data_IF_391338599660
#
_entry.id   IF_391338599660
#
_cell.length_a   1.000
_cell.length_b   1.000
_cell.length_c   1.000
_cell.angle_alpha   90.00
_cell.angle_beta   90.00
_cell.angle_gamma   90.00
#
_symmetry.space_group_name_H-M   'P 1'
#
loop_
_entity.id
_entity.type
_entity.pdbx_description
1 polymer ?
#
# COMPACT_ATOMS: atom_id res chain seq x y z
N UNK A 1 -4.46 -13.52 13.02
CA UNK A 1 -3.35 -12.97 14.39
C UNK A 1 -1.98 -12.44 13.72
N UNK A 2 -1.31 -12.87 12.68
CA UNK A 2 0.14 -12.82 12.10
C UNK A 2 -0.51 -11.15 11.14
N UNK A 3 -1.30 -11.26 10.45
CA UNK A 3 -1.53 -10.14 9.30
C UNK A 3 -1.90 -8.78 10.41
N UNK A 4 -2.80 -8.90 11.07
CA UNK A 4 -3.40 -8.09 12.21
C UNK A 4 -1.26 -7.48 13.31
N UNK A 5 -1.06 -8.32 13.91
CA UNK A 5 0.10 -8.42 14.19
C UNK A 5 1.17 -7.24 13.09
N UNK A 6 1.35 -7.62 12.34
CA UNK A 6 2.28 -7.18 11.12
C UNK A 6 1.27 -5.36 10.95
N UNK A 7 -0.31 -5.28 10.70
CA UNK A 7 -0.35 -3.76 10.56
C UNK A 7 -0.20 -2.96 11.99
N UNK A 8 -0.48 -3.70 13.08
CA UNK A 8 -0.18 -2.44 14.45
C UNK A 8 1.30 -2.09 14.01
N UNK A 9 2.69 -2.61 13.98
CA UNK A 9 3.61 -2.87 14.09
C UNK A 9 3.90 -1.73 12.78
N UNK A 10 3.72 -1.66 11.61
CA UNK A 10 3.69 -0.71 10.41
C UNK A 10 3.09 0.16 10.54
N UNK A 11 1.74 0.26 10.92
CA UNK A 11 0.96 1.22 11.44
C UNK A 11 1.52 2.23 12.47
N UNK A 12 2.65 1.79 13.16
CA UNK A 12 2.92 2.33 13.93
C UNK A 12 4.28 3.31 13.54
N UNK A 13 5.08 2.43 12.66
CA UNK A 13 5.85 3.16 11.72
C UNK A 13 5.72 4.04 10.96
N UNK A 14 4.85 3.71 9.50
CA UNK A 14 4.54 4.55 8.83
C UNK A 14 3.78 6.08 9.68
N UNK A 15 3.19 5.91 10.61
CA UNK A 15 2.51 7.17 11.60
C UNK A 15 3.54 7.55 11.67
N UNK A 16 4.65 7.02 12.50
CA UNK A 16 6.34 7.83 12.99
C UNK A 16 7.01 8.94 11.63
N UNK A 17 6.74 8.05 10.78
CA UNK A 17 7.77 8.80 9.45
C UNK A 17 6.61 9.54 8.69
N UNK A 18 5.07 9.61 8.89
CA UNK A 18 4.06 10.92 8.69
C UNK A 18 4.29 11.49 9.22
N UNK A 19 4.61 11.56 10.90
CA UNK A 19 4.98 12.75 11.95
C UNK A 19 6.24 13.51 11.57
N UNK A 20 7.17 13.03 11.17
CA UNK A 20 8.22 13.29 10.27
C UNK A 20 8.17 14.67 9.76
N UNK A 21 7.65 13.95 8.54
CA UNK A 21 7.76 14.39 7.32
C UNK A 21 6.53 15.69 7.87
N UNK A 22 5.53 15.45 8.00
CA UNK A 22 4.37 16.63 7.88
C UNK A 22 4.16 17.32 9.70
N UNK A 23 5.51 17.70 10.05
CA UNK A 23 5.73 18.18 11.65
C UNK A 23 5.71 19.49 11.84
N UNK A 24 5.93 19.68 10.92
CA UNK A 24 5.55 21.61 10.37
C UNK A 24 3.95 22.10 10.37
N UNK A 25 2.94 21.24 10.25
CA UNK A 25 1.62 20.92 9.78
C UNK A 25 0.79 20.48 11.30
N UNK A 26 1.20 19.61 11.45
CA UNK A 26 0.50 18.89 12.55
C UNK A 26 0.85 19.06 13.99
N UNK A 27 1.85 19.63 14.53
CA UNK A 27 2.01 19.80 15.82
C UNK A 27 2.58 21.55 16.15
N UNK A 28 2.71 22.01 17.00
CA UNK A 28 3.25 23.05 17.40
C UNK A 28 3.90 23.97 16.84
N UNK A 29 4.60 23.68 15.70
CA UNK A 29 5.44 24.98 14.68
C UNK A 29 4.32 26.16 14.46
N UNK A 30 3.31 26.41 14.80
CA UNK A 30 2.62 27.70 15.04
C UNK A 30 2.83 28.69 16.01
N UNK A 31 3.22 27.95 17.18
CA UNK A 31 3.29 28.52 18.14
C UNK A 31 4.48 29.16 18.04
N UNK A 32 5.36 28.52 17.53
CA UNK A 32 6.50 29.15 16.93
C UNK A 32 6.87 30.12 15.95
N UNK A 33 5.79 30.21 15.10
CA UNK A 33 5.59 31.51 13.84
C UNK A 33 5.28 32.35 14.61
N UNK A 34 4.67 32.19 15.71
CA UNK A 34 3.44 33.54 16.72
C UNK A 34 2.33 33.31 15.70
N UNK A 35 1.69 32.66 15.20
CA UNK A 35 0.36 32.33 14.32
C UNK A 35 -0.51 32.30 15.98
N UNK A 36 -0.05 31.69 16.99
CA UNK A 36 -1.18 31.85 18.21
C UNK A 36 -1.08 33.48 19.10
N UNK A 37 0.03 33.54 19.00
CA UNK A 37 0.61 35.01 19.64
C UNK A 37 -0.80 35.93 19.11
N UNK A 38 -0.60 36.34 17.63
CA UNK A 38 -1.90 36.82 17.61
C UNK A 38 -3.54 37.01 17.57
N UNK A 39 -3.88 35.25 18.00
CA UNK A 39 -4.99 35.15 18.09
C UNK A 39 -5.39 35.56 19.64
N UNK A 40 -4.06 35.08 20.78
CA UNK A 40 -4.55 35.18 21.89
C UNK A 40 -4.17 36.95 22.08
N UNK A 41 -3.90 37.88 21.46
CA UNK A 41 -3.97 38.90 21.06
C UNK A 41 -5.47 39.65 21.10
N UNK A 42 -6.35 38.77 20.35
CA UNK A 42 -8.11 38.97 19.80
C UNK A 42 -8.55 38.40 20.82
N UNK A 43 -8.31 37.62 21.86
CA UNK A 43 -9.06 37.69 23.02
C UNK A 43 -9.11 36.07 23.01
N UNK A 44 -8.10 34.90 22.55
CA UNK A 44 -8.87 33.64 22.38
C UNK A 44 -8.02 32.90 23.26
N UNK A 45 -8.67 31.52 24.11
CA UNK A 45 -8.09 31.11 25.06
C UNK A 45 -6.94 30.17 25.00
N UNK A 46 -5.76 30.51 25.16
CA UNK A 46 -4.59 29.22 24.43
C UNK A 46 -4.79 27.89 24.46
N UNK A 47 -5.56 27.56 26.47
CA UNK A 47 -6.06 26.48 26.48
C UNK A 47 -7.22 25.70 25.71
N UNK A 48 -7.96 26.25 25.38
CA UNK A 48 -8.96 25.87 24.29
C UNK A 48 -8.43 25.48 22.74
N UNK A 49 -7.43 26.18 22.26
CA UNK A 49 -6.65 25.97 21.12
C UNK A 49 -5.99 25.07 21.27
N UNK A 50 -5.40 24.63 22.32
CA UNK A 50 -4.42 23.60 22.54
C UNK A 50 -5.14 22.24 22.52
N UNK A 51 -6.21 22.34 23.28
CA UNK A 51 -7.43 21.38 23.18
C UNK A 51 -8.07 20.89 22.35
N UNK A 52 -8.26 22.04 21.17
CA UNK A 52 -9.12 21.66 20.13
C UNK A 52 -7.63 21.22 19.15
N UNK A 53 -6.85 21.54 18.67
CA UNK A 53 -5.57 20.94 18.09
C UNK A 53 -5.30 19.23 18.59
N UNK A 54 -5.19 19.31 19.69
CA UNK A 54 -4.86 17.92 20.26
C UNK A 54 -5.80 17.09 20.41
N UNK A 55 -7.23 17.20 20.48
CA UNK A 55 -8.27 16.58 19.62
C UNK A 55 -8.64 16.21 18.40
N UNK A 56 -8.35 17.39 17.53
CA UNK A 56 -8.04 17.00 15.81
C UNK A 56 -7.04 16.31 15.39
N UNK A 57 -5.53 15.97 16.18
CA UNK A 57 -4.18 15.06 15.48
C UNK A 57 -5.03 14.08 16.42
N UNK A 58 -5.35 13.92 17.43
CA UNK A 58 -5.73 12.20 17.82
C UNK A 58 -6.96 11.74 16.93
N UNK A 59 -7.86 12.37 16.64
CA UNK A 59 -9.29 12.07 15.94
C UNK A 59 -8.49 11.44 14.61
N UNK A 60 -7.44 12.30 13.86
CA UNK A 60 -7.29 12.05 12.74
C UNK A 60 -6.35 10.76 12.69
N UNK A 61 -5.10 10.94 13.71
CA UNK A 61 -4.79 9.35 14.07
C UNK A 61 -5.48 8.49 14.36
N UNK A 62 -6.44 8.00 15.26
CA UNK A 62 -6.92 7.13 15.47
C UNK A 62 -8.43 7.07 14.07
N UNK A 63 -9.19 7.95 13.50
CA UNK A 63 -9.47 7.37 12.62
C UNK A 63 -8.80 6.83 11.54
N UNK A 64 -7.83 7.01 11.26
CA UNK A 64 -6.75 6.61 9.68
C UNK A 64 -6.55 5.22 10.14
N UNK A 65 -6.19 5.21 12.08
CA UNK A 65 -5.69 4.02 12.00
C UNK A 65 -6.62 2.97 12.37
N UNK A 66 -8.14 2.89 12.57
CA UNK A 66 -9.67 2.58 12.94
C UNK A 66 -9.49 2.03 11.66
N UNK A 67 -9.75 2.83 10.32
CA UNK A 67 -9.86 2.69 8.39
C UNK A 67 -9.21 1.57 8.30
N UNK A 68 -7.62 1.83 8.24
CA UNK A 68 -6.81 0.70 8.12
C UNK A 68 -7.00 -0.47 8.82
N UNK A 69 -6.93 -0.05 10.04
CA UNK A 69 -7.15 -1.71 11.21
C UNK A 69 -9.00 -2.51 10.51
N UNK A 70 -9.35 -1.65 10.23
CA UNK A 70 -11.00 -2.30 9.44
C UNK A 70 -10.55 -2.55 8.11
N UNK A 71 -9.73 -2.29 7.11
CA UNK A 71 -9.48 -2.97 6.13
C UNK A 71 -8.67 -4.20 6.25
N UNK A 72 -7.83 -3.78 6.62
CA UNK A 72 -6.75 -5.43 7.12
C UNK A 72 -7.35 -6.31 7.58
N UNK A 73 -8.73 -6.20 8.51
CA UNK A 73 -9.98 -7.53 9.14
C UNK A 73 -10.08 -7.93 8.04
N UNK A 74 -10.62 -6.81 6.61
CA UNK A 74 -11.52 -7.40 5.84
C UNK A 74 -10.46 -7.76 4.58
N UNK A 75 -9.96 -7.55 4.40
CA UNK A 75 -8.69 -8.66 3.80
C UNK A 75 -7.68 -9.92 4.33
N UNK A 76 -7.85 -9.73 5.41
CA UNK A 76 -7.61 -11.25 6.31
C UNK A 76 -8.38 -12.47 5.93
N UNK A 77 -9.82 -11.96 6.16
CA UNK A 77 -11.15 -12.76 6.02
C UNK A 77 -11.41 -12.84 4.30
N UNK A 78 -11.39 -11.84 3.21
CA UNK A 78 -11.34 -12.01 2.19
C UNK A 78 -10.57 -13.46 1.44
N UNK A 79 -9.08 -13.25 2.25
CA UNK A 79 -7.92 -14.22 2.02
C UNK A 79 -7.94 -15.26 2.33
N UNK A 80 -9.38 -15.65 3.56
CA UNK A 80 -9.41 -17.04 3.88
C UNK A 80 -8.33 -17.53 5.19
N UNK A 81 -7.47 -16.32 5.78
CA UNK A 81 -6.91 -16.61 6.87
C UNK A 81 -7.41 -16.82 8.25
N UNK A 82 -6.85 -17.74 8.99
CA UNK A 82 -7.82 -17.93 10.10
C UNK A 82 -7.78 -16.79 11.10
N UNK A 83 -8.65 -16.29 11.49
CA UNK A 83 -9.17 -15.17 12.10
C UNK A 83 -10.37 -15.54 13.22
N UNK A 84 -9.56 -15.23 14.34
CA UNK A 84 -9.76 -15.47 15.66
C UNK A 84 -10.54 -14.02 16.25
N UNK A 85 -12.04 -13.95 16.29
CA UNK A 85 -12.76 -12.74 16.84
C UNK A 85 -11.96 -12.48 18.29
N UNK A 86 -11.69 -13.05 19.54
CA UNK A 86 -11.37 -12.65 20.64
C UNK A 86 -9.99 -11.61 20.73
N UNK A 87 -8.97 -12.15 19.94
CA UNK A 87 -7.73 -11.33 20.11
C UNK A 87 -8.23 -9.60 19.03
N UNK A 88 -8.63 -9.68 18.64
CA UNK A 88 -8.79 -8.37 18.05
C UNK A 88 -9.15 -7.21 18.70
N UNK A 89 -9.42 -6.99 19.86
CA UNK A 89 -9.74 -5.94 20.67
C UNK A 89 -8.69 -5.66 21.07
N UNK A 90 -7.99 -6.65 21.87
CA UNK A 90 -6.35 -6.76 22.36
C UNK A 90 -5.05 -6.01 21.43
N UNK A 91 -5.35 -6.90 20.43
CA UNK A 91 -4.60 -5.99 19.30
C UNK A 91 -4.66 -4.70 18.76
N UNK A 92 -6.12 -4.10 18.96
CA UNK A 92 -6.19 -2.76 18.73
C UNK A 92 -5.60 -1.94 19.27
N UNK A 93 -6.36 -2.22 20.62
CA UNK A 93 -5.95 -1.33 22.07
C UNK A 93 -4.36 -1.28 22.14
N UNK A 94 -3.52 -2.19 22.01
CA UNK A 94 -2.31 -2.01 21.97
C UNK A 94 -1.52 -1.51 21.03
N UNK A 95 -2.29 -1.36 19.66
CA UNK A 95 -1.60 -0.09 18.72
C UNK A 95 -2.26 1.13 19.14
N UNK A 96 -3.37 1.13 19.33
CA UNK A 96 -3.72 2.34 20.07
C UNK A 96 -2.99 3.20 20.45
N UNK A 97 -2.83 2.33 22.09
CA UNK A 97 -1.49 2.85 22.63
C UNK A 97 -0.47 3.51 22.55
N UNK A 98 0.16 2.58 21.22
CA UNK A 98 1.51 2.76 20.62
C UNK A 98 1.22 3.95 19.78
N UNK A 99 0.29 4.29 19.37
CA UNK A 99 0.06 5.86 18.84
C UNK A 99 -0.22 7.07 19.32
N UNK A 100 -0.78 6.76 20.52
CA UNK A 100 -0.97 8.00 21.53
C UNK A 100 0.17 8.18 22.05
N UNK A 101 0.77 7.52 22.29
CA UNK A 101 2.17 7.80 23.04
C UNK A 101 3.48 8.51 21.67
N UNK A 102 3.74 7.74 21.24
CA UNK A 102 4.24 8.88 20.18
C UNK A 102 3.72 10.22 19.96
N UNK A 103 2.18 10.21 19.52
CA UNK A 103 1.79 11.77 19.14
C UNK A 103 2.22 12.46 20.33
N UNK A 104 1.80 11.97 21.26
CA UNK A 104 2.17 12.91 22.71
C UNK A 104 3.23 13.43 23.42
N UNK A 105 4.11 12.31 22.77
CA UNK A 105 5.93 12.66 23.08
C UNK A 105 6.00 13.87 21.91
N UNK A 106 5.69 13.32 20.53
CA UNK A 106 6.10 14.61 19.38
C UNK A 106 5.13 16.08 19.65
N UNK A 107 4.44 16.24 20.29
CA UNK A 107 3.43 17.08 20.98
C UNK A 107 4.30 18.15 22.02
N UNK A 108 4.83 17.12 22.75
CA UNK A 108 5.99 17.75 23.43
C UNK A 108 6.94 18.22 22.80
N UNK A 109 7.57 17.50 22.66
CA UNK A 109 9.29 17.77 21.36
C UNK A 109 8.73 18.92 20.66
N UNK A 110 7.51 18.90 20.36
CA UNK A 110 6.99 20.27 19.00
C UNK A 110 7.18 21.67 20.28
N UNK A 111 6.86 21.51 21.83
CA UNK A 111 7.17 22.62 22.36
C UNK A 111 8.63 22.93 23.13
N UNK A 112 9.67 22.20 23.25
CA UNK A 112 10.73 21.99 23.35
C UNK A 112 12.08 22.20 22.14
N UNK A 113 11.90 21.44 21.31
CA UNK A 113 12.42 21.57 20.11
C UNK A 113 12.81 23.24 19.56
N UNK A 114 14.29 23.74 19.48
CA UNK A 114 14.30 24.74 18.82
C UNK A 114 14.41 24.57 17.40
N UNK A 115 14.78 23.49 17.02
CA UNK A 115 15.28 23.52 15.29
C UNK A 115 13.96 22.66 15.01
N UNK A 116 13.47 22.86 13.69
CA UNK A 116 12.75 21.61 12.69
C UNK A 116 13.52 20.47 12.74
N UNK A 117 14.69 20.42 12.44
CA UNK A 117 15.04 19.34 12.28
C UNK A 117 16.01 18.86 13.67
N UNK A 118 16.40 19.61 14.86
CA UNK A 118 16.26 18.75 15.95
C UNK A 118 15.34 18.33 16.28
N UNK A 119 13.55 18.33 16.23
CA UNK A 119 12.62 17.85 16.71
C UNK A 119 12.31 16.21 15.56
N UNK A 120 12.59 16.44 14.52
CA UNK A 120 12.26 15.10 13.50
C UNK A 120 13.46 14.31 14.08
N UNK A 121 14.78 14.59 14.51
CA UNK A 121 15.63 13.77 14.81
C UNK A 121 15.52 13.10 16.67
N UNK A 122 14.74 14.02 17.36
CA UNK A 122 14.10 13.86 18.58
C UNK A 122 12.77 12.73 18.48
N UNK A 123 12.02 13.22 17.33
CA UNK A 123 11.16 12.05 17.24
C UNK A 123 11.23 10.68 16.86
N UNK A 124 12.07 10.37 16.30
CA UNK A 124 13.04 9.08 15.37
C UNK A 124 13.59 8.67 16.78
N UNK A 125 14.03 8.67 17.51
CA UNK A 125 14.97 8.73 18.49
C UNK A 125 14.13 8.05 19.70
N UNK A 126 12.69 8.75 20.06
CA UNK A 126 11.55 8.45 20.90
C UNK A 126 11.13 7.28 20.16
N UNK A 127 10.62 7.33 19.14
CA UNK A 127 10.00 6.50 18.33
C UNK A 127 11.00 4.52 18.78
N UNK A 128 12.12 4.84 18.21
CA UNK A 128 12.60 3.83 18.95
C UNK A 128 13.22 3.52 20.11
N UNK A 129 12.95 4.34 21.00
CA UNK A 129 12.84 3.84 22.24
C UNK A 129 12.13 3.07 22.84
N UNK A 130 10.50 3.91 22.78
CA UNK A 130 9.34 3.12 22.27
C UNK A 130 9.62 1.44 22.51
N UNK A 131 10.23 1.18 21.17
CA UNK A 131 10.31 -0.09 20.76
C UNK A 131 11.69 -0.80 21.37
N UNK A 132 12.32 -0.12 22.01
CA UNK A 132 12.98 -0.33 23.08
C UNK A 132 12.44 -0.82 24.47
N UNK A 133 11.92 0.01 24.54
CA UNK A 133 11.17 0.19 26.10
C UNK A 133 10.38 -1.12 26.06
N UNK A 134 9.25 -1.23 24.98
CA UNK A 134 8.65 -2.28 25.08
C UNK A 134 9.10 -4.00 24.70
N UNK A 135 10.30 -4.00 24.87
CA UNK A 135 11.48 -5.36 24.93
C UNK A 135 11.66 -5.32 26.74
N UNK A 136 12.11 -4.19 26.66
CA UNK A 136 12.88 -4.57 28.38
C UNK A 136 11.63 -4.57 29.21
N UNK A 137 10.35 -4.17 28.81
CA UNK A 137 8.99 -4.16 29.69
C UNK A 137 8.41 -5.80 29.71
N UNK A 138 9.42 -6.62 28.16
CA UNK A 138 8.63 -7.90 27.96
C UNK A 138 7.56 -7.84 27.37
N UNK A 139 6.74 -6.51 27.00
CA UNK A 139 5.17 -6.41 26.46
C UNK A 139 5.28 -7.33 24.62
N UNK A 140 6.11 -7.29 24.06
CA UNK A 140 6.39 -7.98 22.39
C UNK A 140 6.15 -9.74 23.03
N UNK A 141 6.72 -10.29 23.98
CA UNK A 141 6.70 -11.77 24.58
C UNK A 141 4.90 -11.86 24.60
N UNK A 142 4.13 -10.69 25.20
CA UNK A 142 2.50 -10.66 25.60
C UNK A 142 1.81 -10.70 24.20
N UNK A 143 2.28 -9.47 23.20
CA UNK A 143 1.77 -8.84 22.01
C UNK A 143 1.85 -10.40 20.96
N UNK A 144 2.94 -10.83 20.84
CA UNK A 144 3.74 -12.37 20.34
C UNK A 144 2.53 -13.40 20.27
N UNK A 145 2.06 -13.65 21.43
CA UNK A 145 1.50 -14.54 22.38
C UNK A 145 -0.36 -14.21 21.55
N UNK A 146 -0.25 -15.34 20.45
CA UNK A 146 -2.49 -15.49 20.48
C UNK A 146 -2.94 -15.91 21.88
N UNK A 147 -2.78 -16.95 22.17
CA UNK A 147 -3.51 -17.16 23.07
C UNK A 147 -3.74 -16.45 24.26
N UNK A 148 -2.47 -15.15 25.12
CA UNK A 148 -3.13 -14.10 25.97
C UNK A 148 -3.77 -12.85 25.34
N UNK A 149 -3.47 -13.19 24.02
CA UNK A 149 -4.45 -11.68 23.08
C UNK A 149 -5.76 -11.70 23.27
N UNK A 150 -6.26 -13.11 23.17
CA UNK A 150 -7.58 -13.66 23.28
C UNK A 150 -8.16 -12.54 24.44
N UNK A 151 -7.87 -12.56 25.44
CA UNK A 151 -8.24 -11.67 26.67
C UNK A 151 -7.23 -9.87 26.66
N UNK A 152 -8.25 -9.19 26.89
CA UNK A 152 -7.85 -8.14 26.41
C UNK A 152 -7.15 -7.88 28.01
N UNK A 153 -7.77 -8.08 28.92
CA UNK A 153 -7.47 -7.74 30.38
C UNK A 153 -5.70 -8.35 30.47
N UNK A 154 -5.63 -8.78 30.01
CA UNK A 154 -4.26 -9.59 30.12
C UNK A 154 -2.75 -8.51 29.59
N UNK A 155 -3.25 -7.73 28.57
CA UNK A 155 -2.73 -6.66 28.38
C UNK A 155 -1.98 -5.00 29.36
N UNK A 156 -3.06 -5.43 30.03
CA UNK A 156 -3.18 -4.16 31.59
C UNK A 156 -2.77 -5.05 32.72
N UNK A 157 -2.44 -6.49 32.97
CA UNK A 157 -1.91 -7.30 33.98
C UNK A 157 -0.28 -6.88 34.19
N UNK A 158 -0.15 -6.46 35.52
CA UNK A 158 1.08 -5.67 35.84
C UNK A 158 2.22 -7.20 35.75
N UNK A 159 1.62 -7.98 35.96
CA UNK A 159 2.68 -9.60 36.44
C UNK A 159 2.85 -9.89 35.09
N UNK A 160 2.52 -9.57 33.95
CA UNK A 160 3.18 -9.90 32.68
C UNK A 160 3.79 -8.60 32.50
N UNK A 161 3.40 -7.82 32.17
CA UNK A 161 4.27 -6.84 31.47
C UNK A 161 3.63 -5.24 32.21
N UNK A 162 4.94 -4.43 32.62
CA UNK A 162 5.03 -3.12 33.04
C UNK A 162 4.12 -1.97 31.88
N UNK A 163 4.44 -2.31 30.58
CA UNK A 163 4.39 -1.41 30.10
C UNK A 163 3.42 -0.44 29.51
N UNK A 164 2.15 -1.27 29.61
CA UNK A 164 0.92 -0.51 29.80
C UNK A 164 0.52 0.37 31.19
N UNK A 165 0.87 -0.34 31.73
CA UNK A 165 0.76 0.91 33.26
C UNK A 165 1.37 2.02 33.07
N UNK A 166 2.73 1.87 32.81
CA UNK A 166 3.48 2.89 32.64
C UNK A 166 3.65 3.95 31.35
N UNK A 167 2.71 3.27 30.18
CA UNK A 167 2.48 4.21 29.16
C UNK A 167 0.88 4.90 29.49
N UNK A 168 0.18 4.24 30.41
CA UNK A 168 -1.00 5.48 30.58
C UNK A 168 -0.83 6.24 31.89
N UNK A 169 0.06 6.06 32.79
CA UNK A 169 1.14 6.78 33.92
C UNK A 169 1.96 8.37 32.99
N UNK A 170 2.40 7.88 31.94
CA UNK A 170 3.01 9.25 31.04
C UNK A 170 2.14 9.74 30.31
N UNK A 171 0.73 8.99 29.96
CA UNK A 171 -0.38 9.78 29.14
C UNK A 171 -1.03 10.73 29.87
N UNK A 172 -1.06 10.34 31.28
CA UNK A 172 -2.21 11.23 31.94
C UNK A 172 -1.14 12.42 32.45
N UNK A 173 0.40 12.17 32.85
CA UNK A 173 1.15 13.42 33.36
C UNK A 173 1.53 14.31 32.18
N UNK A 174 1.82 13.90 30.62
CA UNK A 174 2.16 14.28 29.57
C UNK A 174 1.19 15.12 28.78
N UNK A 175 -0.17 15.00 29.33
CA UNK A 175 -1.10 15.86 28.63
C UNK A 175 -1.63 17.86 29.77
N UNK A 176 -1.34 17.60 31.08
CA UNK A 176 -1.64 18.68 31.61
C UNK A 176 -0.11 19.41 31.26
N UNK A 177 1.15 18.91 31.25
CA UNK A 177 2.37 19.38 31.19
C UNK A 177 2.39 20.26 30.10
N UNK A 178 2.04 19.40 28.82
CA UNK A 178 1.87 19.90 27.36
C UNK A 178 1.31 21.08 27.33
N UNK A 179 -0.41 21.36 27.81
CA UNK A 179 -1.13 22.46 27.83
C UNK A 179 -0.42 23.62 28.59
N UNK A 180 0.33 23.53 29.89
CA UNK A 180 0.61 24.20 30.73
C UNK A 180 2.17 24.98 29.61
N UNK A 181 2.66 24.45 29.18
CA UNK A 181 3.55 24.85 28.44
C UNK A 181 3.43 25.33 27.22
N UNK A 182 2.27 25.19 26.53
CA UNK A 182 1.73 25.67 24.72
C UNK A 182 1.04 27.04 25.55
N UNK A 183 0.42 27.23 26.42
CA UNK A 183 -0.20 28.32 27.35
C UNK A 183 1.38 29.66 27.67
N UNK A 184 2.14 28.92 28.42
CA UNK A 184 3.13 29.62 28.51
C UNK A 184 3.80 30.35 27.00
N UNK A 185 4.30 29.45 26.27
CA UNK A 185 4.67 29.69 25.18
C UNK A 185 4.44 30.40 24.36
N UNK A 186 2.87 30.17 24.09
CA UNK A 186 1.77 31.44 23.23
C UNK A 186 1.80 32.62 23.79
N UNK A 187 1.77 33.25 24.50
CA UNK A 187 1.69 34.40 25.42
C UNK A 187 2.44 35.42 25.04
N UNK A 188 3.90 34.87 24.91
CA UNK A 188 4.84 35.87 24.25
C UNK A 188 5.66 35.24 23.02
N UNK A 189 5.88 36.59 22.33
CA UNK A 189 6.24 36.80 20.93
C UNK A 189 7.57 35.95 21.04
N UNK A 190 7.49 35.23 19.86
CA UNK A 190 9.29 34.29 19.67
C UNK A 190 10.01 35.16 18.89
N UNK A 191 10.87 35.76 18.44
CA UNK A 191 11.33 36.57 17.12
C UNK A 191 11.67 35.19 16.31
N UNK A 192 10.79 35.60 15.08
CA UNK A 192 10.87 34.37 14.06
C UNK A 192 12.82 34.23 13.70
N UNK A 193 13.53 32.94 13.76
CA UNK A 193 14.66 32.53 13.24
C UNK A 193 14.54 33.41 11.45
N UNK A 194 14.16 33.61 11.01
CA UNK A 194 13.83 33.77 9.57
C UNK A 194 13.22 35.30 9.39
N UNK A 195 14.35 35.91 8.58
CA UNK A 195 14.36 37.57 7.82
C UNK A 195 13.32 37.25 7.18
N UNK A 196 12.39 37.26 6.97
CA UNK A 196 11.33 37.07 5.83
C UNK A 196 10.01 38.28 6.12
N UNK A 197 10.05 39.19 6.96
CA UNK A 197 9.26 40.03 6.93
C UNK A 197 9.93 41.60 7.05
N UNK A 198 10.85 41.66 6.07
CA UNK A 198 11.65 43.03 5.60
C UNK A 198 11.46 43.57 4.46
N UNK A 199 11.44 44.90 4.46
CA UNK A 199 11.39 45.04 2.90
C UNK A 199 12.17 45.57 1.89
N UNK A 200 11.57 45.34 0.95
CA UNK A 200 12.37 45.12 -0.57
C UNK A 200 14.05 46.47 -0.41
N UNK A 201 15.22 45.32 -0.18
CA UNK A 201 16.29 46.89 -0.07
C UNK A 201 16.42 46.30 1.17
N UNK A 202 16.29 45.83 2.47
CA UNK A 202 16.85 45.13 4.01
C UNK A 202 17.59 44.30 3.68
N UNK A 203 19.18 44.65 3.85
CA UNK A 203 19.80 42.96 4.21
C UNK A 203 19.86 43.28 5.54
N UNK A 204 19.26 42.13 5.98
CA UNK A 204 19.89 41.38 7.54
C UNK A 204 21.20 41.15 7.70
N UNK A 205 21.82 41.93 8.67
CA UNK A 205 22.99 41.66 8.59
C UNK A 205 23.21 40.98 10.49
N UNK A 206 23.35 39.34 10.59
CA UNK A 206 24.25 38.98 11.61
C UNK A 206 24.91 39.56 12.20
N UNK A 207 24.87 40.37 13.36
CA UNK A 207 25.81 40.70 14.59
C UNK A 207 26.35 39.34 15.15
N UNK A 208 27.59 38.83 14.93
CA UNK A 208 28.52 37.35 14.98
C UNK A 208 28.87 38.31 16.68
N UNK A 209 28.29 37.74 17.60
CA UNK A 209 29.27 38.18 19.04
C UNK A 209 30.86 37.16 19.15
N UNK A 210 30.73 36.36 18.51
CA UNK A 210 32.38 35.35 18.54
C UNK A 210 32.90 36.24 17.33
N UNK A 211 32.85 37.15 16.22
CA UNK A 211 33.24 37.17 15.36
C UNK A 211 33.60 38.60 15.20
N UNK A 212 32.72 39.56 15.80
CA UNK A 212 32.20 40.55 15.78
C UNK A 212 32.46 41.31 14.16
N UNK A 213 31.90 40.70 13.07
CA UNK A 213 31.17 40.62 11.90
C UNK A 213 29.77 40.35 11.19
N UNK A 214 29.70 41.22 10.40
CA UNK A 214 28.01 41.24 9.69
C UNK A 214 28.18 40.23 8.81
N UNK A 215 27.11 39.31 8.91
CA UNK A 215 26.98 38.76 7.25
C UNK A 215 25.75 38.34 7.25
N UNK A 216 25.31 38.61 5.58
CA UNK A 216 24.11 38.62 4.84
C UNK A 216 23.27 36.99 4.96
N UNK A 217 22.54 36.85 5.04
CA UNK A 217 21.69 35.60 5.34
C UNK A 217 21.21 34.77 3.68
N UNK A 218 20.79 35.79 2.64
CA UNK A 218 20.24 35.12 1.81
C UNK A 218 21.31 34.53 0.38
N UNK A 219 21.08 33.11 0.64
CA UNK A 219 21.69 32.20 -0.81
C UNK A 219 20.78 30.57 -0.69
N UNK A 220 20.11 30.94 -1.76
CA UNK A 220 19.60 29.87 -3.15
C UNK A 220 18.36 29.43 -2.93
N UNK A 221 17.38 29.93 -3.35
CA UNK A 221 16.90 29.28 -4.45
C UNK A 221 16.44 29.62 -5.99
N UNK A 222 16.58 28.86 -6.68
CA UNK A 222 15.84 29.04 -8.16
C UNK A 222 14.67 28.51 -9.35
N UNK A 223 14.45 28.95 -9.83
CA UNK A 223 12.67 29.26 -10.06
C UNK A 223 11.76 27.88 -10.55
N UNK A 224 10.12 27.82 -10.47
CA UNK A 224 9.39 26.69 -10.31
C UNK A 224 9.06 26.12 -11.71
N UNK A 225 9.11 27.01 -13.33
CA UNK A 225 8.18 26.20 -14.07
C UNK A 225 9.33 25.76 -14.86
N UNK A 226 10.27 24.89 -14.94
CA UNK A 226 10.63 23.78 -15.77
C UNK A 226 10.44 22.66 -15.21
N UNK A 227 10.45 22.48 -13.83
CA UNK A 227 10.00 22.06 -12.74
C UNK A 227 8.11 21.35 -12.89
N UNK A 228 7.89 22.31 -13.36
CA UNK A 228 6.10 22.30 -13.40
C UNK A 228 6.00 21.30 -14.76
N UNK A 229 6.66 21.41 -16.00
CA UNK A 229 5.98 20.91 -17.42
C UNK A 229 6.49 19.17 -17.14
N UNK A 230 7.85 18.90 -16.13
CA UNK A 230 7.97 17.87 -16.15
C UNK A 230 7.22 16.88 -15.10
N UNK A 231 6.72 17.62 -14.17
CA UNK A 231 5.92 17.09 -13.26
C UNK A 231 4.78 16.61 -13.92
N UNK A 232 3.89 17.27 -14.91
CA UNK A 232 2.86 17.14 -15.67
C UNK A 232 3.28 15.62 -16.41
N UNK A 233 4.19 15.94 -17.25
CA UNK A 233 4.47 14.81 -18.29
C UNK A 233 4.36 13.53 -17.01
N UNK A 234 5.53 13.29 -16.24
CA UNK A 234 5.58 12.22 -15.13
C UNK A 234 4.07 12.10 -14.55
N UNK A 235 3.20 13.01 -13.91
CA UNK A 235 1.59 12.67 -13.73
C UNK A 235 1.18 12.11 -15.12
N UNK A 236 0.86 12.18 -16.22
CA UNK A 236 0.52 12.13 -17.29
C UNK A 236 0.67 10.10 -17.28
N UNK A 237 2.35 9.89 -17.70
CA UNK A 237 2.68 8.52 -17.68
C UNK A 237 2.42 7.58 -16.54
N UNK A 238 2.43 8.59 -15.39
CA UNK A 238 1.83 7.50 -14.29
C UNK A 238 -0.03 6.85 -14.29
N UNK A 239 -0.75 7.56 -14.51
CA UNK A 239 -2.10 7.73 -15.03
C UNK A 239 -2.18 6.68 -15.97
N UNK A 240 -1.30 7.00 -17.10
CA UNK A 240 -1.59 5.86 -18.50
C UNK A 240 -1.30 4.28 -18.00
N UNK A 241 -0.51 4.19 -17.36
CA UNK A 241 0.10 3.02 -16.54
C UNK A 241 -0.66 2.35 -15.34
N UNK A 242 -1.46 3.17 -14.32
CA UNK A 242 -3.02 2.83 -13.62
C UNK A 242 -3.88 2.35 -13.95
N UNK A 243 -4.28 2.92 -15.55
CA UNK A 243 -5.12 2.60 -16.55
C UNK A 243 -5.28 1.47 -17.13
N UNK A 244 -3.67 1.61 -17.48
CA UNK A 244 -2.91 -0.07 -18.12
C UNK A 244 -3.35 -1.16 -17.28
N UNK A 245 -3.06 -1.02 -15.73
CA UNK A 245 -3.12 -2.10 -14.75
C UNK A 245 -4.53 -2.21 -14.16
N UNK A 246 -5.50 -1.26 -14.15
CA UNK A 246 -6.69 -1.82 -14.11
C UNK A 246 -7.61 -2.28 -14.96
N UNK A 247 -7.52 -1.87 -15.94
CA UNK A 247 -7.66 -2.64 -17.57
C UNK A 247 -7.67 -4.14 -17.76
N UNK A 248 -6.44 -4.30 -16.88
CA UNK A 248 -6.01 -5.99 -16.97
C UNK A 248 -6.31 -6.22 -15.81
N UNK A 249 -6.70 -5.71 -14.80
CA UNK A 249 -7.41 -6.60 -13.84
C UNK A 249 -8.92 -7.02 -14.09
N UNK A 250 -9.61 -6.31 -14.99
CA UNK A 250 -11.08 -5.99 -15.57
C UNK A 250 -10.56 -7.42 -16.33
N UNK A 251 -9.78 -7.83 -17.09
CA UNK A 251 -9.08 -8.83 -18.23
C UNK A 251 -9.33 -9.97 -17.61
N UNK A 252 -8.29 -10.22 -16.21
CA UNK A 252 -8.02 -11.49 -15.31
C UNK A 252 -9.57 -11.75 -15.16
N UNK A 253 -10.50 -10.86 -14.24
CA UNK A 253 -11.60 -11.20 -13.60
C UNK A 253 -12.61 -11.83 -14.68
N UNK A 254 -12.79 -11.52 -16.01
CA UNK A 254 -12.85 -11.95 -17.25
C UNK A 254 -12.89 -13.10 -17.48
N UNK A 255 -11.28 -13.25 -18.02
CA UNK A 255 -11.05 -14.85 -18.10
C UNK A 255 -10.75 -15.62 -16.86
N UNK A 256 -11.25 -15.45 -15.51
CA UNK A 256 -11.15 -16.24 -14.27
C UNK A 256 -12.91 -16.83 -14.78
N UNK A 257 -14.16 -15.91 -15.41
CA UNK A 257 -14.83 -16.54 -14.99
C UNK A 257 -15.07 -17.48 -16.31
N UNK A 258 -14.40 -17.55 -17.22
CA UNK A 258 -14.43 -18.75 -18.03
C UNK A 258 -13.66 -19.93 -17.79
N UNK A 259 -13.77 -20.18 -16.27
CA UNK A 259 -13.88 -21.66 -16.02
C UNK A 259 -14.38 -22.40 -15.96
N UNK A 260 -13.84 -23.68 -16.26
CA UNK A 260 -14.96 -24.83 -16.75
C UNK A 260 -16.28 -24.40 -16.83
N UNK A 261 -17.35 -24.31 -17.28
CA UNK A 261 -18.70 -24.21 -17.47
C UNK A 261 -19.23 -23.09 -18.18
N UNK A 262 -18.57 -21.52 -17.66
CA UNK A 262 -19.42 -20.82 -18.45
C UNK A 262 -18.30 -19.91 -19.46
N UNK A 263 -18.59 -20.20 -20.61
CA UNK A 263 -17.40 -19.94 -21.07
C UNK A 263 -17.56 -18.42 -21.70
N UNK A 264 -16.93 -16.93 -21.48
CA UNK A 264 -17.30 -15.82 -21.88
C UNK A 264 -16.75 -15.50 -23.17
N UNK A 265 -17.35 -15.46 -24.28
CA UNK A 265 -16.99 -14.80 -25.62
C UNK A 265 -16.44 -13.09 -25.87
N UNK A 266 -15.87 -13.46 -25.97
CA UNK A 266 -14.47 -11.85 -26.41
C UNK A 266 -14.59 -11.86 -27.92
N UNK A 267 -15.17 -11.02 -28.16
CA UNK A 267 -15.43 -10.88 -29.64
C UNK A 267 -15.33 -12.18 -30.65
N UNK A 268 -15.97 -12.99 -30.33
CA UNK A 268 -16.10 -14.25 -31.07
C UNK A 268 -14.61 -15.04 -30.94
N UNK A 269 -13.77 -14.75 -30.34
CA UNK A 269 -12.91 -15.81 -29.20
C UNK A 269 -13.22 -16.08 -27.59
N UNK A 270 -12.86 -17.62 -27.75
CA UNK A 270 -12.33 -17.86 -26.53
C UNK A 270 -11.07 -18.03 -26.20
N UNK A 271 -10.81 -17.51 -25.43
CA UNK A 271 -9.39 -17.63 -24.81
C UNK A 271 -9.81 -18.70 -23.84
N UNK A 272 -8.82 -19.99 -23.66
CA UNK A 272 -8.68 -21.06 -22.86
C UNK A 272 -7.15 -21.11 -22.39
N UNK A 273 -7.37 -21.16 -20.84
CA UNK A 273 -5.50 -22.00 -20.26
C UNK A 273 -5.47 -23.15 -20.40
N UNK A 274 -4.79 -23.79 -21.25
CA UNK A 274 -4.33 -25.35 -21.26
C UNK A 274 -3.56 -25.25 -20.12
N UNK A 275 -3.79 -26.38 -19.38
CA UNK A 275 -3.52 -27.14 -18.19
C UNK A 275 -2.43 -28.36 -17.97
N UNK A 276 -3.22 -28.97 -19.54
CA UNK A 276 -2.50 -30.87 -19.64
C UNK A 276 -1.57 -30.75 -20.92
N UNK A 277 -0.97 -31.69 -21.15
CA UNK A 277 0.16 -32.10 -21.82
C UNK A 277 -0.37 -32.88 -23.36
N UNK A 278 -1.29 -33.09 -23.37
CA UNK A 278 -2.05 -33.99 -24.56
C UNK A 278 -2.08 -33.43 -25.93
N UNK A 279 -1.72 -32.06 -25.72
CA UNK A 279 -1.68 -31.65 -26.99
C UNK A 279 0.21 -30.97 -27.37
N UNK A 280 0.60 -31.56 -26.99
CA UNK A 280 2.39 -30.98 -26.93
C UNK A 280 2.74 -31.71 -28.26
N UNK A 281 3.64 -30.79 -29.18
CA UNK A 281 4.30 -29.39 -29.37
C UNK A 281 3.68 -27.95 -29.48
N UNK A 282 1.93 -28.75 -30.18
CA UNK A 282 1.25 -27.49 -30.49
C UNK A 282 0.52 -26.24 -29.78
N UNK A 283 0.31 -27.01 -28.55
CA UNK A 283 -0.22 -26.82 -27.54
C UNK A 283 0.22 -27.07 -25.87
N UNK A 284 1.09 -25.74 -25.59
CA UNK A 284 2.24 -26.57 -24.12
C UNK A 284 1.47 -25.77 -23.11
N UNK A 285 1.72 -26.69 -21.93
CA UNK A 285 0.71 -26.64 -20.65
C UNK A 285 0.84 -25.65 -19.94
N UNK A 286 0.24 -24.34 -19.45
CA UNK A 286 0.51 -23.29 -19.13
C UNK A 286 0.13 -22.02 -19.94
N UNK A 287 -0.22 -22.38 -21.74
CA UNK A 287 -0.27 -21.69 -22.52
C UNK A 287 -1.42 -20.95 -22.54
N UNK A 288 -1.44 -19.99 -22.75
CA UNK A 288 -3.04 -19.30 -23.51
C UNK A 288 -3.68 -19.51 -24.98
N UNK A 289 -4.38 -20.45 -24.89
CA UNK A 289 -5.02 -20.35 -26.18
C UNK A 289 -6.53 -20.10 -26.60
N UNK A 290 -6.47 -20.05 -27.99
CA UNK A 290 -7.24 -18.60 -28.49
C UNK A 290 -8.30 -19.78 -29.36
N UNK A 291 -9.58 -19.87 -29.47
CA UNK A 291 -10.23 -20.32 -29.89
C UNK A 291 -11.68 -19.64 -30.81
N UNK A 292 -11.38 -20.11 -32.11
CA UNK A 292 -12.74 -18.92 -33.01
C UNK A 292 -13.99 -19.65 -33.01
N UNK A 293 -15.22 -19.44 -32.30
CA UNK A 293 -15.89 -19.63 -32.22
C UNK A 293 -16.48 -19.97 -33.66
N UNK A 294 -17.17 -21.28 -33.93
CA UNK A 294 -17.50 -21.96 -35.12
C UNK A 294 -19.21 -22.07 -34.62
N UNK A 295 -20.01 -21.69 -36.00
CA UNK A 295 -21.37 -22.04 -36.43
C UNK A 295 -21.19 -23.53 -37.25
N UNK A 296 -22.79 -23.81 -36.97
CA UNK A 296 -22.95 -25.17 -38.04
C UNK A 296 -21.81 -24.89 -39.33
N UNK A 297 -22.36 -23.73 -39.81
CA UNK A 297 -21.41 -24.00 -41.36
C UNK A 297 -20.44 -23.28 -41.59
N UNK A 298 -19.17 -23.87 -40.64
CA UNK A 298 -17.82 -23.65 -40.80
C UNK A 298 -17.62 -25.16 -41.15
N UNK A 299 -16.91 -25.28 -42.33
CA UNK A 299 -15.49 -26.47 -42.57
C UNK A 299 -14.85 -26.76 -41.61
N UNK A 300 -14.67 -27.91 -41.36
CA UNK A 300 -13.87 -28.50 -40.01
C UNK A 300 -13.32 -29.50 -41.13
N UNK A 301 -11.78 -28.86 -41.00
CA UNK A 301 -11.10 -29.74 -41.71
C UNK A 301 -9.78 -30.50 -41.05
N UNK A 302 -9.93 -32.11 -41.73
CA UNK A 302 -8.89 -32.56 -40.92
C UNK A 302 -7.43 -31.99 -40.67
N UNK A 303 -6.96 -32.80 -39.07
CA UNK A 303 -5.99 -32.17 -39.04
C UNK A 303 -5.79 -30.54 -37.74
N UNK A 304 -6.94 -30.00 -38.09
CA UNK A 304 -7.23 -29.24 -37.19
C UNK A 304 -7.25 -29.09 -35.80
N UNK A 305 -7.06 -28.65 -34.59
CA UNK A 305 -7.43 -28.78 -33.19
C UNK A 305 -8.63 -27.67 -32.71
N UNK A 306 -9.18 -28.82 -32.19
CA UNK A 306 -10.91 -28.12 -31.62
C UNK A 306 -10.66 -27.97 -30.38
N UNK A 307 -11.63 -26.96 -29.41
CA UNK A 307 -12.59 -27.36 -28.41
C UNK A 307 -14.34 -27.60 -28.28
N UNK A 308 -14.39 -28.76 -27.52
CA UNK A 308 -15.87 -29.58 -28.07
C UNK A 308 -16.02 -29.74 -26.97
N UNK A 309 -17.52 -29.92 -26.02
CA UNK A 309 -17.88 -30.80 -24.86
C UNK A 309 -18.73 -31.73 -25.17
N UNK A 310 -18.32 -32.75 -24.00
CA UNK A 310 -18.87 -34.00 -24.21
C UNK A 310 -18.69 -34.57 -22.52
N UNK A 311 -19.55 -35.07 -22.25
CA UNK A 311 -20.07 -35.47 -20.65
C UNK A 311 -20.27 -34.19 -20.04
N UNK A 312 -20.33 -33.25 -20.13
CA UNK A 312 -20.18 -31.70 -19.18
C UNK A 312 -19.00 -31.10 -18.84
N UNK A 313 -17.79 -31.74 -20.35
CA UNK A 313 -16.64 -31.38 -20.00
C UNK A 313 -15.86 -30.93 -21.06
N UNK A 314 -14.99 -30.10 -20.72
CA UNK A 314 -14.59 -29.21 -21.97
C UNK A 314 -13.11 -29.97 -22.60
N UNK A 315 -12.69 -30.14 -24.15
CA UNK A 315 -11.90 -30.76 -24.37
C UNK A 315 -11.44 -30.25 -25.33
N UNK A 316 -9.40 -30.78 -25.82
CA UNK A 316 -9.05 -29.92 -27.15
C UNK A 316 -8.40 -31.08 -28.02
N UNK A 317 -8.80 -31.13 -28.69
CA UNK A 317 -8.16 -32.28 -29.42
C UNK A 317 -8.12 -31.97 -30.92
N UNK A 318 -7.31 -32.84 -31.75
CA UNK A 318 -7.00 -32.90 -33.31
C UNK A 318 -7.73 -33.58 -33.96
N UNK A 319 -8.63 -33.16 -34.92
CA UNK A 319 -9.24 -33.62 -36.05
C UNK A 319 -8.55 -34.79 -36.70
N UNK A 320 -8.69 -36.11 -37.09
CA UNK A 320 -7.84 -36.89 -37.67
C UNK A 320 -8.93 -37.45 -38.75
N UNK A 321 -10.59 -37.78 -38.23
CA UNK A 321 -11.31 -38.14 -39.55
C UNK A 321 -12.15 -37.54 -40.04
N UNK A 322 -13.15 -36.34 -40.81
CA UNK A 322 -14.06 -35.86 -40.69
C UNK A 322 -14.85 -36.79 -41.30
N UNK A 323 -16.43 -37.17 -40.63
CA UNK A 323 -18.04 -37.30 -41.73
C UNK A 323 -18.52 -36.11 -41.54
N UNK A 324 -19.84 -36.30 -42.59
CA UNK A 324 -20.76 -35.73 -42.64
C UNK A 324 -21.59 -35.32 -41.15
N UNK A 325 -22.05 -35.79 -40.28
CA UNK A 325 -22.52 -36.20 -39.09
C UNK A 325 -21.34 -35.83 -37.62
N UNK A 326 -20.01 -37.19 -37.77
CA UNK A 326 -19.54 -36.90 -36.35
C UNK A 326 -18.23 -36.50 -37.30
N UNK A 327 -17.21 -36.40 -36.13
CA UNK A 327 -15.97 -35.95 -35.88
C UNK A 327 -15.20 -37.24 -35.10
N UNK A 328 -14.02 -37.65 -35.72
CA UNK A 328 -13.39 -38.35 -34.68
C UNK A 328 -11.73 -37.66 -34.56
N UNK A 329 -11.74 -37.40 -33.34
CA UNK A 329 -10.62 -37.12 -32.29
C UNK A 329 -9.61 -37.56 -31.67
N UNK A 330 -8.26 -36.77 -31.46
CA UNK A 330 -7.69 -37.76 -30.95
C UNK A 330 -6.51 -36.76 -30.50
N UNK A 331 -5.67 -36.92 -29.12
CA UNK A 331 -4.49 -35.98 -28.91
C UNK A 331 -3.32 -36.49 -29.40
N UNK A 332 -2.57 -35.25 -29.03
CA UNK A 332 -1.10 -35.64 -30.07
C UNK A 332 0.26 -35.52 -29.06
N UNK A 333 -0.10 -35.73 -28.04
CA UNK A 333 0.51 -36.28 -27.30
C UNK A 333 0.47 -37.13 -25.99
N UNK A 334 0.29 -38.80 -26.14
CA UNK A 334 0.10 -39.97 -25.29
C UNK A 334 1.02 -39.80 -23.55
N UNK A 335 -0.07 -39.60 -22.86
CA UNK A 335 0.51 -40.36 -21.39
C UNK A 335 1.29 -41.22 -21.53
N UNK A 336 2.70 -41.57 -20.99
CA UNK A 336 3.02 -42.59 -21.17
C UNK A 336 2.79 -44.01 -20.79
N UNK A 337 1.68 -44.50 -20.11
CA UNK A 337 0.89 -45.39 -20.46
C UNK A 337 -0.42 -46.03 -21.21
N UNK A 338 0.25 -45.31 -22.59
CA UNK A 338 -1.01 -45.18 -23.47
C UNK A 338 -0.68 -45.24 -24.92
N UNK A 339 -0.59 -46.13 -25.79
CA UNK A 339 0.18 -46.02 -27.15
C UNK A 339 -1.18 -45.13 -28.04
N UNK A 340 -0.34 -44.68 -29.26
CA UNK A 340 -0.70 -43.45 -30.07
C UNK A 340 -2.06 -44.47 -30.78
N UNK A 341 -2.78 -43.96 -30.60
CA UNK A 341 -4.60 -43.87 -31.24
C UNK A 341 -5.67 -44.59 -29.77
N UNK A 342 -4.82 -45.07 -29.13
CA UNK A 342 -5.62 -45.84 -27.83
C UNK A 342 -7.16 -44.62 -27.26
N UNK A 343 -6.75 -43.43 -28.05
CA UNK A 343 -7.46 -42.09 -27.27
C UNK A 343 -8.50 -41.90 -27.89
N UNK A 344 -8.71 -42.09 -28.88
CA UNK A 344 -9.58 -41.91 -30.09
C UNK A 344 -10.85 -41.59 -29.57
N UNK A 345 -11.82 -40.52 -29.99
CA UNK A 345 -13.50 -40.06 -29.72
C UNK A 345 -14.10 -39.79 -30.99
N UNK A 346 -15.06 -40.67 -30.85
CA UNK A 346 -15.76 -39.86 -31.86
C UNK A 346 -17.10 -38.98 -31.48
N UNK A 347 -17.63 -37.82 -31.54
CA UNK A 347 -17.98 -36.52 -31.08
C UNK A 347 -18.89 -36.31 -32.35
N UNK A 348 -20.16 -35.85 -32.04
CA UNK A 348 -21.25 -34.83 -32.90
C UNK A 348 -20.45 -33.68 -32.97
N UNK A 349 -20.78 -33.70 -34.38
CA UNK A 349 -20.21 -32.07 -34.89
C UNK A 349 -20.64 -30.86 -34.75
N UNK A 350 -22.23 -30.96 -33.83
CA UNK A 350 -22.75 -30.10 -33.07
C UNK A 350 -22.30 -29.65 -31.66
N UNK A 351 -21.01 -30.86 -31.01
CA UNK A 351 -21.01 -30.51 -29.88
C UNK A 351 -19.67 -29.61 -30.05
N UNK A 352 -18.99 -29.23 -30.69
CA UNK A 352 -18.15 -28.18 -31.47
C UNK A 352 -17.94 -26.86 -30.82
N UNK A 353 -17.05 -26.49 -30.04
CA UNK A 353 -17.42 -25.00 -29.60
C UNK A 353 -16.85 -23.69 -30.10
N UNK A 354 -15.45 -24.18 -30.83
CA UNK A 354 -14.44 -23.39 -31.46
C UNK A 354 -13.14 -24.01 -32.15
N UNK A 355 -12.68 -23.61 -32.99
CA UNK A 355 -11.47 -24.20 -33.93
C UNK A 355 -10.44 -23.02 -33.49
N UNK A 356 -9.07 -24.10 -33.24
CA UNK A 356 -7.68 -23.23 -32.30
C UNK A 356 -7.09 -21.84 -33.54
N UNK A 357 -6.89 -21.21 -33.38
CA UNK A 357 -6.32 -19.77 -33.67
C UNK A 357 -5.22 -19.36 -33.06
N UNK A 358 -4.65 -19.45 -32.33
CA UNK A 358 -3.22 -19.33 -32.26
C UNK A 358 -2.86 -19.64 -30.21
N UNK A 359 -1.90 -19.62 -29.99
CA UNK A 359 -1.60 -19.43 -28.41
C UNK A 359 -0.45 -18.27 -28.00
N UNK A 360 -0.41 -18.03 -27.18
CA UNK A 360 0.38 -17.04 -26.18
C UNK A 360 0.95 -17.75 -24.95
N UNK A 361 2.41 -18.05 -25.01
CA UNK A 361 2.76 -18.74 -23.83
C UNK A 361 2.97 -17.58 -22.15
N UNK A 362 3.72 -16.33 -23.16
CA UNK A 362 3.72 -15.08 -22.10
C UNK A 362 2.53 -14.87 -21.55
N UNK A 363 1.38 -14.66 -22.06
CA UNK A 363 -0.33 -14.43 -21.51
C UNK A 363 -0.48 -15.30 -20.73
N UNK A 364 -0.24 -16.45 -21.03
CA UNK A 364 -0.64 -17.73 -20.43
C UNK A 364 0.05 -17.81 -18.82
N UNK A 365 0.95 -17.89 -19.55
CA UNK A 365 1.59 -17.58 -17.63
C UNK A 365 1.71 -16.38 -16.45
N UNK A 366 1.65 -14.93 -17.05
CA UNK A 366 1.04 -13.53 -16.96
C UNK A 366 -0.61 -14.32 -15.84
N UNK A 367 -1.26 -14.11 -16.90
CA UNK A 367 -2.62 -15.08 -16.05
C UNK A 367 -2.45 -15.56 -15.07
N UNK A 368 -1.39 -17.30 -15.46
CA UNK A 368 -1.88 -17.67 -14.19
C UNK A 368 -1.08 -17.34 -12.75
N UNK A 369 0.10 -16.44 -12.81
CA UNK A 369 0.87 -15.29 -12.34
C UNK A 369 -0.30 -14.56 -11.28
N UNK A 370 -1.05 -14.06 -12.25
CA UNK A 370 -1.95 -12.54 -11.49
C UNK A 370 -3.28 -13.69 -11.20
N UNK A 371 -3.23 -15.12 -11.18
CA UNK A 371 -4.25 -15.71 -10.39
C UNK A 371 -3.53 -16.39 -8.71
N UNK A 372 -2.09 -16.46 -8.49
CA UNK A 372 -1.94 -16.29 -7.52
C UNK A 372 -2.01 -15.64 -6.20
N UNK A 373 -1.81 -15.84 -5.16
CA UNK A 373 -2.14 -15.01 -4.51
C UNK A 373 -1.48 -13.95 -4.37
N UNK A 374 -0.23 -14.38 -4.65
CA UNK A 374 1.02 -13.02 -4.49
C UNK A 374 0.59 -11.75 -5.71
N UNK A 375 0.50 -12.55 -7.46
CA UNK A 375 -0.06 -12.00 -8.71
C UNK A 375 -1.41 -11.10 -7.61
N UNK A 376 -2.33 -11.37 -7.39
CA UNK A 376 -3.68 -10.90 -7.18
C UNK A 376 -3.27 -9.42 -6.38
N UNK A 377 -2.49 -9.85 -5.18
CA UNK A 377 -2.32 -8.67 -4.19
C UNK A 377 -0.91 -7.40 -4.80
N UNK A 378 -0.41 -8.00 -5.68
CA UNK A 378 0.70 -7.45 -6.58
C UNK A 378 -0.39 -6.38 -7.31
N UNK A 379 -1.10 -7.02 -8.18
CA UNK A 379 -1.78 -6.23 -9.06
C UNK A 379 -3.01 -5.08 -8.42
N UNK A 380 -3.28 -5.67 -7.73
CA UNK A 380 -4.20 -4.50 -6.85
C UNK A 380 -3.21 -3.54 -6.01
N UNK A 381 -2.47 -4.17 -5.59
CA UNK A 381 -1.86 -3.03 -4.51
C UNK A 381 -0.83 -2.04 -4.78
N UNK A 382 -0.12 -2.50 -6.37
CA UNK A 382 0.69 -1.36 -6.74
C UNK A 382 -0.26 -0.16 -7.72
N UNK A 383 -0.72 -0.88 -8.02
CA UNK A 383 -2.13 0.80 -8.67
C UNK A 383 -2.45 1.46 -7.56
N UNK A 384 -2.89 0.80 -6.33
CA UNK A 384 -3.16 1.76 -5.37
C UNK A 384 -2.33 2.48 -4.39
N UNK A 385 -1.14 1.81 -4.38
CA UNK A 385 0.01 2.24 -4.03
C UNK A 385 0.61 3.30 -4.53
N UNK A 386 0.52 3.58 -6.28
CA UNK A 386 1.10 4.49 -7.45
C UNK A 386 -0.38 5.60 -7.04
N UNK A 387 -1.38 5.22 -6.65
CA UNK A 387 -2.44 6.27 -6.52
C UNK A 387 -2.64 7.21 -5.35
N UNK A 388 -1.96 7.09 -4.31
CA UNK A 388 -2.10 7.21 -3.35
C UNK A 388 -0.59 8.10 -2.96
N UNK A 389 0.61 7.57 -3.51
CA UNK A 389 1.88 7.76 -3.04
C UNK A 389 2.71 8.09 -4.32
N UNK A 390 2.16 8.61 -5.53
CA UNK A 390 2.90 8.76 -6.47
C UNK A 390 3.93 10.29 -6.13
N UNK A 391 2.92 11.11 -5.92
CA UNK A 391 3.37 12.48 -5.47
C UNK A 391 4.52 12.55 -4.28
N UNK A 392 4.33 11.63 -3.45
CA UNK A 392 5.53 11.78 -2.40
C UNK A 392 6.72 10.87 -2.98
N UNK A 393 6.12 9.33 -3.86
CA UNK A 393 7.70 8.93 -4.28
C UNK A 393 8.46 9.77 -5.08
N UNK A 394 7.63 10.26 -6.13
CA UNK A 394 8.84 11.41 -7.07
C UNK A 394 9.13 12.53 -6.54
N UNK A 395 8.65 13.23 -5.35
CA UNK A 395 9.40 14.24 -4.66
C UNK A 395 10.96 13.48 -4.05
N UNK A 396 10.42 12.42 -3.14
CA UNK A 396 12.17 11.72 -2.79
C UNK A 396 13.07 11.22 -3.78
N UNK A 397 12.92 10.94 -4.95
CA UNK A 397 13.54 10.95 -6.50
C UNK A 397 14.05 12.09 -6.91
N UNK A 398 13.61 13.07 -6.77
CA UNK A 398 13.98 14.95 -7.45
C UNK A 398 14.93 14.78 -6.73
N UNK A 399 14.58 14.95 -5.09
CA UNK A 399 15.34 15.32 -3.98
C UNK A 399 16.98 14.54 -3.86
N UNK A 400 16.67 13.71 -4.19
CA UNK A 400 17.80 12.67 -4.46
C UNK A 400 18.69 12.16 -5.76
N UNK A 401 18.08 12.87 -6.65
CA UNK A 401 19.01 13.19 -7.67
C UNK A 401 19.45 14.52 -8.21
N UNK A 402 18.88 15.75 -7.16
CA UNK A 402 19.39 16.93 -6.78
C UNK A 402 20.84 16.95 -5.92
N UNK A 403 20.63 16.09 -5.02
CA UNK A 403 21.77 15.47 -4.02
C UNK A 403 23.11 15.15 -4.71
N UNK A 404 22.67 14.52 -5.59
CA UNK A 404 23.83 13.24 -6.44
C UNK A 404 24.43 14.78 -7.13
N UNK A 405 23.84 15.57 -8.14
CA UNK A 405 24.27 16.55 -8.88
C UNK A 405 25.43 17.40 -8.03
N UNK A 406 24.87 18.05 -6.55
CA UNK A 406 25.89 18.47 -5.62
C UNK A 406 26.88 18.01 -5.19
N UNK A 407 27.00 16.55 -5.33
CA UNK A 407 28.08 15.72 -4.95
C UNK A 407 29.04 15.43 -6.24
N UNK A 408 28.67 15.49 -7.26
CA UNK A 408 29.48 15.28 -8.84
C UNK A 408 30.29 16.50 -9.27
N UNK A 409 29.81 17.75 -9.17
CA UNK A 409 30.31 19.17 -9.47
C UNK A 409 30.95 19.70 -8.23
N UNK A 410 31.63 18.99 -7.09
CA UNK A 410 32.40 20.14 -6.32
C UNK A 410 33.81 19.18 -6.14
#
# INVERSE_FOLDING_TARGET
FSTIYIYIHMSFVLNTVYFIINYDYLFFSEIRKNSWYLLVQMGYNPVRMFAEKLLALFFSVMWTYTVGFALVILLTTFLRYNLVFSYIPSLFVAGTVNLVLISLITLMISLYARTVTNARYLIIASAALILVFKRITGFYAVLSNRVIMQNIFNIFDPGRSWFMPLAAAFIILAFPACAFRANETAKYYNPPDDEASLPEGVSLLRFSLKTCKLVPADQGRKPESLIKILNAAVSFLVIILICAMLMFNIMIIIINATAPGNEVVIRGVIPYVFKSETMKPAIMPNDLAFFRMTDRSYDIDTGQIIIFRKDNKVYVERVVEEHEDYLTVDIDHYPSAYQAGSMRQTIQRESVIGIFDGRSRWLGALILFANTVFGRLLFLLVPAVLLFYYRQIFNFYIRKKAKRQRQSGG
#
